data_IF_579174309134
#
_entry.id   IF_579174309134
#
_cell.length_a   1.000
_cell.length_b   1.000
_cell.length_c   1.000
_cell.angle_alpha   90.00
_cell.angle_beta   90.00
_cell.angle_gamma   90.00
#
_symmetry.space_group_name_H-M   'P 1'
#
loop_
_entity.id
_entity.type
_entity.pdbx_description
1 polymer ?
#
# COMPACT_ATOMS: atom_id res chain seq x y z
N UNK A 1 -6.11 -25.89 2.72
CA UNK A 1 -5.12 -25.79 1.52
C UNK A 1 -5.24 -24.45 0.84
N UNK A 2 -5.06 -23.77 0.97
CA UNK A 2 -5.17 -22.16 -0.28
C UNK A 2 -4.85 -22.91 -1.61
N UNK A 3 -5.83 -23.18 -2.59
CA UNK A 3 -5.73 -23.61 -3.66
C UNK A 3 -5.48 -21.98 -4.33
N UNK A 4 -4.58 -21.81 -5.06
CA UNK A 4 -3.98 -20.37 -6.13
C UNK A 4 -4.58 -20.77 -7.33
N UNK A 5 -5.40 -19.63 -7.69
CA UNK A 5 -6.22 -20.25 -9.06
C UNK A 5 -4.78 -19.96 -10.14
N UNK A 6 -4.82 -20.38 -11.24
CA UNK A 6 -3.87 -20.25 -12.54
C UNK A 6 -4.68 -18.97 -13.75
N UNK A 7 -3.59 -18.29 -14.06
CA UNK A 7 -3.98 -17.43 -15.28
C UNK A 7 -2.70 -17.27 -16.03
N UNK A 8 -3.13 -16.45 -16.95
CA UNK A 8 -2.16 -16.70 -18.37
C UNK A 8 -1.71 -14.76 -18.54
N UNK A 9 -1.14 -14.69 -18.19
CA UNK A 9 -0.24 -13.08 -18.39
C UNK A 9 0.95 -12.98 -19.46
N UNK A 10 0.43 -12.38 -20.34
CA UNK A 10 1.83 -12.06 -21.39
C UNK A 10 2.69 -13.49 -22.16
N UNK A 11 1.39 -14.76 -21.71
CA UNK A 11 2.05 -15.55 -22.38
C UNK A 11 2.25 -16.72 -21.40
N UNK A 12 2.77 -16.10 -20.05
CA UNK A 12 3.39 -16.95 -19.30
C UNK A 12 2.11 -17.18 -17.93
N UNK A 13 2.05 -18.56 -17.76
CA UNK A 13 1.35 -19.34 -16.36
C UNK A 13 1.56 -18.73 -15.26
N UNK A 14 0.64 -18.07 -14.64
CA UNK A 14 0.80 -17.68 -13.23
C UNK A 14 0.59 -18.19 -12.31
N UNK A 15 0.50 -18.81 -10.75
CA UNK A 15 -0.23 -18.91 -9.43
C UNK A 15 -0.45 -17.58 -8.97
N UNK A 16 -2.22 -17.45 -9.16
CA UNK A 16 -2.86 -15.84 -8.25
C UNK A 16 -3.06 -16.27 -6.68
N UNK A 17 -2.78 -15.50 -5.96
CA UNK A 17 -3.28 -15.85 -4.56
C UNK A 17 -4.63 -15.67 -4.24
N UNK A 18 -5.48 -16.39 -3.80
CA UNK A 18 -6.78 -16.45 -3.84
C UNK A 18 -7.20 -15.13 -2.35
N UNK A 19 -7.13 -14.58 -3.21
CA UNK A 19 -7.24 -12.94 -1.60
C UNK A 19 -8.75 -12.77 -1.45
N UNK A 20 -9.38 -12.05 -0.89
CA UNK A 20 -10.79 -12.01 -0.15
C UNK A 20 -10.90 -10.29 -0.68
N UNK A 21 -12.57 -10.12 -1.22
CA UNK A 21 -12.60 -8.84 -1.87
C UNK A 21 -13.24 -8.65 -0.45
N UNK A 22 -12.74 -6.96 -0.16
CA UNK A 22 -13.66 -6.62 0.88
C UNK A 22 -14.27 -5.50 0.86
N UNK A 23 -15.66 -5.18 0.83
CA UNK A 23 -16.42 -3.95 0.48
C UNK A 23 -15.81 -2.79 1.38
N UNK A 24 -15.40 -1.70 1.22
CA UNK A 24 -15.35 -0.46 2.00
C UNK A 24 -17.19 0.29 2.39
N UNK A 25 -17.43 -0.08 1.66
CA UNK A 25 -19.13 0.74 1.83
C UNK A 25 -19.42 -0.03 3.14
N UNK A 26 -19.56 -1.46 3.06
CA UNK A 26 -20.23 -1.92 3.82
C UNK A 26 -19.22 -2.47 5.08
N UNK A 27 -18.28 -2.20 5.50
CA UNK A 27 -17.43 -2.36 6.53
C UNK A 27 -17.42 -0.74 7.28
N UNK A 28 -17.80 0.39 6.23
CA UNK A 28 -17.79 1.55 6.82
C UNK A 28 -19.43 1.24 7.47
N UNK A 29 -20.06 1.17 6.99
CA UNK A 29 -21.41 1.01 7.48
C UNK A 29 -21.81 -0.09 8.59
N UNK A 30 -20.24 -1.10 9.49
CA UNK A 30 -20.07 -1.84 10.29
C UNK A 30 -21.36 -2.88 10.02
N UNK A 31 -21.16 -3.84 8.56
CA UNK A 31 -21.99 -5.44 8.28
C UNK A 31 -21.19 -6.09 9.30
N UNK A 32 -21.51 -6.31 10.08
CA UNK A 32 -20.95 -7.69 10.63
C UNK A 32 -20.22 -8.47 9.97
N UNK A 33 -20.85 -9.42 8.95
CA UNK A 33 -20.37 -10.62 7.76
C UNK A 33 -18.94 -9.93 7.37
N UNK A 34 -19.11 -8.39 6.80
CA UNK A 34 -18.05 -8.13 5.98
C UNK A 34 -16.96 -7.47 6.93
N UNK A 35 -17.09 -7.24 8.34
CA UNK A 35 -16.19 -7.38 9.21
C UNK A 35 -15.50 -8.38 9.48
N UNK A 36 -16.22 -9.30 9.76
CA UNK A 36 -15.83 -11.29 9.74
C UNK A 36 -14.77 -11.55 8.87
N UNK A 37 -15.31 -11.06 7.83
CA UNK A 37 -14.14 -11.25 6.55
C UNK A 37 -12.96 -10.31 6.28
N UNK A 38 -12.99 -9.11 6.53
CA UNK A 38 -12.02 -8.53 6.97
C UNK A 38 -10.95 -9.19 8.01
N UNK A 39 -11.51 -9.23 9.01
CA UNK A 39 -10.78 -9.92 9.98
C UNK A 39 -9.71 -11.01 9.73
N UNK A 40 -10.55 -12.14 9.28
CA UNK A 40 -10.10 -13.25 8.80
C UNK A 40 -8.94 -12.97 7.31
N UNK A 41 -9.62 -12.38 6.54
CA UNK A 41 -8.33 -11.72 5.73
C UNK A 41 -6.90 -11.54 6.10
N UNK A 42 -7.24 -10.43 7.41
CA UNK A 42 -6.24 -9.82 7.90
C UNK A 42 -5.14 -10.86 9.01
N UNK A 43 -5.86 -11.71 9.47
CA UNK A 43 -5.25 -12.94 10.22
C UNK A 43 -4.82 -14.17 8.99
N UNK A 44 -5.37 -14.00 7.82
CA UNK A 44 -4.36 -15.15 7.24
C UNK A 44 -4.88 -14.84 5.36
N UNK A 45 -4.44 -14.62 4.72
CA UNK A 45 -2.66 -14.19 4.41
C UNK A 45 -2.05 -12.72 4.99
N UNK A 46 -2.92 -12.06 5.36
CA UNK A 46 -2.23 -10.78 6.08
C UNK A 46 -2.75 -9.99 5.09
N UNK A 47 -3.40 -10.11 3.42
CA UNK A 47 -3.67 -9.05 2.55
C UNK A 47 -4.82 -9.79 2.09
N UNK A 48 -5.62 -8.72 1.41
CA UNK A 48 -7.03 -8.26 0.87
C UNK A 48 -7.01 -7.52 -0.07
N UNK A 49 -7.96 -7.87 -1.05
CA UNK A 49 -8.51 -6.74 -1.98
C UNK A 49 -9.29 -5.62 -1.45
N UNK A 50 -9.30 -4.18 -1.75
CA UNK A 50 -10.55 -3.57 -0.86
C UNK A 50 -11.12 -2.85 -2.37
N UNK A 51 -12.57 -3.27 -2.30
CA UNK A 51 -13.42 -2.92 -3.14
C UNK A 51 -13.81 -1.35 -2.90
N UNK A 52 -13.17 0.16 -3.49
CA UNK A 52 -13.63 1.39 -3.38
C UNK A 52 -14.32 2.09 -4.37
N UNK A 53 -15.16 1.45 -5.16
CA UNK A 53 -15.83 1.56 -6.57
C UNK A 53 -17.10 2.66 -6.18
N UNK A 54 -17.33 2.32 -4.80
CA UNK A 54 -18.64 3.11 -4.16
C UNK A 54 -18.33 4.42 -3.89
N UNK A 55 -17.31 5.07 -4.67
CA UNK A 55 -16.65 6.49 -3.98
C UNK A 55 -15.91 6.72 -5.81
N UNK A 56 -16.99 7.16 -7.04
CA UNK A 56 -16.63 8.03 -8.05
C UNK A 56 -15.48 9.09 -7.86
N UNK A 57 -15.51 9.93 -6.87
CA UNK A 57 -14.67 11.15 -6.62
C UNK A 57 -13.31 10.21 -6.25
N UNK A 58 -13.10 9.25 -5.26
CA UNK A 58 -12.03 8.46 -4.89
C UNK A 58 -11.45 8.01 -6.45
N UNK A 59 -12.16 7.32 -7.46
CA UNK A 59 -11.51 6.43 -7.88
C UNK A 59 -11.14 7.23 -9.44
N UNK A 60 -12.15 8.54 -9.37
CA UNK A 60 -11.33 9.43 -10.33
C UNK A 60 -9.62 10.39 -9.97
N UNK A 61 -9.81 10.54 -8.44
CA UNK A 61 -8.67 10.82 -7.38
C UNK A 61 -7.30 10.04 -7.82
N UNK A 62 -7.82 8.44 -8.03
CA UNK A 62 -6.65 7.39 -8.08
C UNK A 62 -6.13 8.06 -8.99
N UNK A 63 -7.15 7.83 -10.58
CA UNK A 63 -6.58 7.96 -11.96
C UNK A 63 -5.78 9.37 -12.10
N UNK A 64 -6.34 10.07 -11.75
CA UNK A 64 -5.32 11.30 -11.57
C UNK A 64 -3.78 11.33 -10.78
N UNK A 65 -3.66 10.51 -9.63
CA UNK A 65 -2.76 10.87 -9.58
C UNK A 65 -1.87 9.83 -9.78
N UNK A 66 -2.48 8.46 -10.75
CA UNK A 66 -1.33 8.26 -11.63
C UNK A 66 -0.63 9.00 -12.76
N UNK A 67 -1.69 9.60 -13.39
CA UNK A 67 -1.60 10.61 -14.69
C UNK A 67 -0.16 11.65 -13.97
N UNK A 68 -0.03 11.87 -12.77
CA UNK A 68 0.55 12.94 -11.72
C UNK A 68 1.78 11.91 -11.67
N UNK A 69 1.94 10.68 -11.47
CA UNK A 69 3.14 10.07 -11.07
C UNK A 69 4.04 10.11 -12.17
N UNK A 70 3.35 9.61 -13.62
CA UNK A 70 3.88 9.49 -14.68
C UNK A 70 4.20 10.55 -15.06
N UNK A 71 3.74 11.65 -15.11
CA UNK A 71 4.45 13.10 -15.20
C UNK A 71 5.61 13.61 -14.74
N UNK A 72 5.50 12.98 -13.53
CA UNK A 72 6.83 13.03 -12.65
C UNK A 72 7.99 12.47 -13.39
N UNK A 73 7.90 11.25 -12.77
CA UNK A 73 9.11 10.30 -13.36
C UNK A 73 9.43 10.26 -14.97
N UNK A 74 8.84 10.36 -15.98
CA UNK A 74 9.22 11.29 -16.28
C UNK A 74 9.86 12.80 -17.19
N UNK A 75 10.05 13.68 -15.84
CA UNK A 75 10.97 14.65 -16.20
C UNK A 75 12.27 14.30 -16.16
N UNK A 76 13.18 15.01 -16.52
CA UNK A 76 14.89 14.56 -16.38
C UNK A 76 15.48 14.64 -14.97
N UNK A 77 16.81 13.74 -14.84
CA UNK A 77 16.84 13.02 -13.32
C UNK A 77 17.16 14.33 -12.68
N UNK A 78 17.76 15.30 -13.55
CA UNK A 78 18.41 16.91 -12.18
C UNK A 78 17.11 17.15 -11.56
N UNK A 79 16.28 17.61 -12.64
CA UNK A 79 14.60 17.49 -11.76
C UNK A 79 14.39 17.03 -10.89
N UNK A 80 14.49 16.49 -10.46
CA UNK A 80 13.35 15.26 -9.98
C UNK A 80 14.77 15.00 -8.42
N UNK A 81 16.16 15.09 -8.92
CA UNK A 81 17.06 15.24 -8.07
C UNK A 81 16.57 16.52 -6.82
N UNK A 82 16.27 17.67 -7.74
CA UNK A 82 15.89 18.66 -6.29
C UNK A 82 15.13 18.37 -5.29
N UNK A 83 14.21 17.29 -5.43
CA UNK A 83 12.89 16.61 -4.03
C UNK A 83 13.86 15.71 -3.49
N UNK A 84 15.27 15.52 -3.81
CA UNK A 84 16.20 14.33 -2.76
C UNK A 84 16.06 15.30 -1.17
N UNK A 85 15.78 14.26 -0.91
CA UNK A 85 16.10 15.20 1.03
C UNK A 85 17.55 13.79 1.55
N UNK A 86 18.62 14.52 1.63
CA UNK A 86 19.70 14.12 2.42
C UNK A 86 19.39 13.48 3.88
N UNK A 87 19.36 12.13 4.11
CA UNK A 87 19.54 11.36 5.67
C UNK A 87 18.24 11.23 6.00
N UNK A 88 16.85 11.66 5.30
CA UNK A 88 15.40 11.53 5.40
C UNK A 88 14.79 10.22 4.74
N UNK A 89 14.68 8.94 4.82
CA UNK A 89 14.14 7.84 4.45
C UNK A 89 13.06 7.92 4.41
N UNK A 90 11.77 9.13 4.82
CA UNK A 90 10.10 8.99 4.16
C UNK A 90 10.32 9.85 3.45
N UNK A 91 10.66 11.02 3.11
CA UNK A 91 10.20 12.22 2.27
C UNK A 91 11.47 12.38 1.14
N UNK A 92 10.59 12.76 -0.16
CA UNK A 92 11.53 13.35 -1.22
C UNK A 92 11.79 12.24 -1.61
N UNK A 93 12.56 12.46 -3.24
CA UNK A 93 13.04 11.61 -4.28
C UNK A 93 13.84 10.99 -3.97
N UNK A 94 14.06 9.23 -4.24
CA UNK A 94 14.89 8.40 -4.20
C UNK A 94 14.80 7.65 -5.49
N UNK A 95 15.79 7.42 -5.90
CA UNK A 95 16.50 6.27 -7.01
C UNK A 95 17.88 5.01 -6.73
N UNK A 96 16.44 4.06 -6.84
CA UNK A 96 17.18 2.67 -6.68
C UNK A 96 17.57 2.33 -7.47
N UNK A 97 19.09 2.19 -8.18
CA UNK A 97 19.74 2.35 -9.67
C UNK A 97 19.97 0.64 -9.71
N UNK A 98 19.83 -0.16 -8.64
CA UNK A 98 19.85 -2.08 -8.69
C UNK A 98 18.56 -2.11 -9.35
N UNK A 99 17.35 -2.13 -8.48
CA UNK A 99 16.25 -2.62 -8.84
C UNK A 99 15.48 -1.81 -9.68
N UNK A 100 16.62 -0.75 -10.07
CA UNK A 100 15.50 0.20 -11.21
C UNK A 100 14.34 0.51 -10.79
N UNK A 101 14.41 0.96 -9.49
CA UNK A 101 13.27 1.78 -8.94
C UNK A 101 13.24 2.87 -8.41
N UNK A 102 12.36 3.77 -8.94
CA UNK A 102 12.24 5.26 -8.58
C UNK A 102 11.27 5.98 -7.30
N UNK A 103 11.07 6.52 -6.76
CA UNK A 103 10.26 6.64 -5.07
C UNK A 103 10.44 8.48 -5.38
N UNK A 104 8.91 8.70 -4.74
CA UNK A 104 8.72 10.12 -4.39
C UNK A 104 8.08 9.46 -3.28
N UNK A 105 8.15 10.24 -1.85
CA UNK A 105 7.29 9.90 -0.86
C UNK A 105 7.24 11.35 0.04
N UNK A 106 5.87 11.58 0.73
CA UNK A 106 5.61 13.29 1.21
C UNK A 106 4.89 12.61 2.60
N UNK A 107 4.68 12.93 3.33
CA UNK A 107 4.21 12.75 4.90
C UNK A 107 2.99 13.49 5.05
N UNK A 108 1.80 12.90 5.46
CA UNK A 108 0.42 13.08 5.04
C UNK A 108 0.67 14.30 5.64
N UNK A 109 0.89 14.92 6.87
CA UNK A 109 0.68 16.51 7.64
C UNK A 109 1.36 17.44 6.71
N UNK A 110 2.49 16.84 5.82
CA UNK A 110 2.95 17.94 4.56
C UNK A 110 2.21 17.99 3.31
N UNK A 111 1.20 17.36 2.79
CA UNK A 111 0.90 17.30 2.01
C UNK A 111 0.20 18.71 1.19
N UNK A 112 -0.34 19.47 2.49
CA UNK A 112 -1.14 20.56 2.22
C UNK A 112 -0.12 21.49 1.91
N UNK A 113 1.39 21.61 2.09
CA UNK A 113 2.41 22.32 1.82
C UNK A 113 3.19 22.37 0.70
N UNK A 114 2.76 23.45 0.08
CA UNK A 114 3.38 23.32 -1.47
C UNK A 114 4.32 23.48 -1.84
N UNK A 115 5.75 23.65 -0.59
CA UNK A 115 7.06 23.50 -0.65
C UNK A 115 7.92 21.92 0.00
N UNK A 116 6.79 21.18 -0.01
CA UNK A 116 6.78 19.64 0.21
C UNK A 116 6.80 18.58 -0.82
N UNK A 117 5.79 19.26 -2.13
CA UNK A 117 5.34 18.57 -3.01
C UNK A 117 6.43 19.26 -4.42
N UNK A 118 6.49 18.25 -5.78
CA UNK A 118 7.38 18.59 -6.51
C UNK A 118 6.66 18.79 -7.41
N UNK A 119 6.69 20.51 -8.15
CA UNK A 119 6.80 21.33 -8.94
C UNK A 119 5.11 20.68 -10.06
N UNK A 120 5.55 19.48 -10.37
CA UNK A 120 4.69 18.99 -11.00
C UNK A 120 3.04 18.03 -10.41
N UNK A 121 3.43 17.90 -8.98
CA UNK A 121 2.21 17.63 -8.73
C UNK A 121 1.57 19.20 -7.91
N UNK A 122 2.08 20.27 -7.48
CA UNK A 122 1.96 21.73 -7.09
C UNK A 122 0.29 22.25 -7.64
N UNK A 123 -0.20 22.26 -9.28
CA UNK A 123 -0.54 22.57 -10.05
C UNK A 123 -2.64 21.95 -9.58
N UNK A 124 -2.00 20.57 -8.94
CA UNK A 124 -3.43 19.56 -8.50
C UNK A 124 -3.10 19.57 -6.86
N UNK A 125 -2.64 19.74 -6.15
CA UNK A 125 -2.32 19.69 -4.63
C UNK A 125 -3.90 19.72 -3.87
N UNK A 126 -4.94 20.14 -4.19
CA UNK A 126 -6.33 19.49 -3.95
C UNK A 126 -6.84 18.26 -4.63
N UNK A 127 -6.51 17.78 -5.56
CA UNK A 127 -6.50 16.52 -5.95
C UNK A 127 -5.53 15.69 -4.61
N UNK A 128 -3.90 16.15 -4.34
CA UNK A 128 -3.66 14.76 -3.78
C UNK A 128 -3.69 14.86 -2.50
N UNK A 129 -4.49 15.95 -1.58
CA UNK A 129 -5.32 16.07 -0.29
C UNK A 129 -6.08 15.58 -0.41
N UNK A 130 -7.37 15.37 -1.36
CA UNK A 130 -8.28 14.59 -1.06
C UNK A 130 -7.86 13.74 -1.26
N UNK A 131 -6.65 12.60 -2.09
CA UNK A 131 -6.85 11.19 -1.94
C UNK A 131 -6.20 10.85 -0.96
N UNK A 132 -5.60 11.87 -0.32
CA UNK A 132 -4.58 11.39 1.62
C UNK A 132 -5.51 11.35 1.98
N UNK A 133 -6.88 12.64 1.96
CA UNK A 133 -7.81 12.27 3.24
C UNK A 133 -8.34 11.01 2.97
N UNK A 134 -8.95 10.49 1.96
CA UNK A 134 -9.80 9.69 1.91
C UNK A 134 -9.18 8.21 1.89
N UNK A 135 -7.68 8.42 1.47
CA UNK A 135 -6.74 7.00 2.29
C UNK A 135 -6.88 7.00 3.73
N UNK A 136 -6.55 8.15 4.48
CA UNK A 136 -6.19 7.83 5.52
C UNK A 136 -8.21 7.41 6.30
N UNK A 137 -8.98 7.78 5.40
CA UNK A 137 -10.42 7.46 6.29
C UNK A 137 -10.29 5.88 5.57
N UNK A 138 -9.69 5.72 4.68
CA UNK A 138 -9.78 3.96 4.34
C UNK A 138 -9.10 2.97 5.65
N UNK A 139 -8.00 3.65 5.69
CA UNK A 139 -6.87 2.53 6.35
C UNK A 139 -7.19 2.67 8.09
N UNK A 140 -8.32 4.07 8.29
CA UNK A 140 -8.23 4.27 10.09
C UNK A 140 -9.88 3.97 9.92
N UNK A 141 -10.46 3.57 9.30
CA UNK A 141 -11.70 2.54 9.26
C UNK A 141 -11.76 0.88 9.43
N UNK A 142 -10.81 0.83 8.53
CA UNK A 142 -10.43 -0.56 8.57
C UNK A 142 -10.21 -0.81 9.91
N UNK A 143 -8.81 -0.19 10.97
CA UNK A 143 -7.86 -0.17 11.73
C UNK A 143 -9.12 -0.14 12.82
N UNK A 144 -9.93 0.70 12.91
CA UNK A 144 -11.21 0.50 13.84
C UNK A 144 -11.70 -0.60 13.98
N UNK A 145 -12.04 -1.47 12.77
CA UNK A 145 -13.23 -2.33 12.73
C UNK A 145 -12.44 -3.68 12.94
N UNK A 146 -11.10 -3.79 12.71
CA UNK A 146 -10.23 -4.86 13.30
C UNK A 146 -9.89 -4.70 15.02
N UNK A 147 -10.20 -3.44 15.30
CA UNK A 147 -9.51 -2.89 16.70
C UNK A 147 -10.96 -3.59 17.90
N UNK A 148 -11.80 -3.28 17.41
CA UNK A 148 -13.33 -4.01 17.55
C UNK A 148 -13.67 -5.48 18.03
N UNK A 149 -12.96 -6.02 16.89
CA UNK A 149 -13.05 -7.91 16.97
C UNK A 149 -11.60 -8.20 17.16
N UNK A 150 -10.72 -7.37 17.65
CA UNK A 150 -9.77 -7.77 18.71
C UNK A 150 -9.84 -7.54 19.65
N UNK A 151 -10.37 -6.59 20.02
CA UNK A 151 -10.66 -6.43 21.60
C UNK A 151 -12.45 -6.12 22.14
N UNK A 152 -12.99 -6.73 21.82
CA UNK A 152 -14.63 -7.01 22.11
C UNK A 152 -14.92 -6.34 23.32
N UNK A 153 -15.94 -5.14 23.10
CA UNK A 153 -16.58 -4.21 24.48
C UNK A 153 -15.00 -2.94 25.12
N UNK A 154 -14.17 -2.74 24.32
CA UNK A 154 -13.04 -1.50 23.81
C UNK A 154 -13.26 -0.72 23.30
N UNK A 155 -13.17 0.44 23.12
CA UNK A 155 -13.05 1.43 21.96
C UNK A 155 -11.61 1.70 21.36
N UNK A 156 -11.83 1.36 20.36
CA UNK A 156 -10.94 1.50 19.32
C UNK A 156 -9.54 1.67 19.84
N UNK A 157 -8.85 0.35 20.83
CA UNK A 157 -7.38 0.89 21.31
C UNK A 157 -6.63 0.76 20.28
N UNK A 158 -6.60 0.40 19.08
CA UNK A 158 -5.57 0.77 18.26
C UNK A 158 -5.19 2.38 17.81
N UNK A 159 -6.27 3.44 17.73
CA UNK A 159 -6.30 4.41 17.82
C UNK A 159 -5.13 5.13 18.40
N UNK A 160 -5.25 4.70 19.77
CA UNK A 160 -4.35 5.42 20.70
C UNK A 160 -2.72 5.06 20.09
N UNK A 161 -2.44 4.51 18.81
CA UNK A 161 -1.21 4.28 18.38
C UNK A 161 -1.05 5.08 17.22
N UNK A 162 -2.04 5.55 16.45
CA UNK A 162 -1.94 6.05 14.81
C UNK A 162 -2.40 7.69 14.55
N UNK A 163 -3.05 8.55 16.13
CA UNK A 163 -4.02 9.36 16.38
C UNK A 163 -3.47 10.28 15.70
N UNK A 164 -4.76 10.51 14.43
CA UNK A 164 -4.59 11.30 13.51
C UNK A 164 -4.02 13.14 13.67
N UNK A 165 -4.02 13.45 15.00
CA UNK A 165 -3.73 14.50 15.72
C UNK A 165 -2.28 15.00 16.07
N UNK A 166 -1.26 13.31 15.63
CA UNK A 166 0.07 12.79 16.56
C UNK A 166 0.82 13.38 14.98
N UNK A 167 2.07 13.40 14.97
CA UNK A 167 2.85 13.64 14.15
C UNK A 167 3.05 11.69 13.93
N UNK A 168 3.18 11.78 12.59
CA UNK A 168 3.88 10.46 12.18
C UNK A 168 4.18 10.36 11.11
N UNK A 169 4.56 9.18 10.79
CA UNK A 169 5.36 9.00 9.35
C UNK A 169 4.56 8.33 8.39
N UNK A 170 3.14 8.69 8.44
CA UNK A 170 2.27 8.29 7.50
C UNK A 170 2.49 8.97 6.68
N UNK A 171 2.08 8.58 5.18
CA UNK A 171 2.65 8.86 3.58
C UNK A 171 1.78 8.27 2.48
N UNK A 172 1.91 9.79 1.74
CA UNK A 172 1.62 8.60 0.42
C UNK A 172 3.18 8.63 -0.75
N UNK A 173 3.25 7.73 -1.33
CA UNK A 173 4.22 7.20 -1.61
C UNK A 173 4.01 6.62 -3.40
N UNK A 174 4.69 7.43 -4.34
CA UNK A 174 4.16 6.83 -5.31
C UNK A 174 5.48 6.53 -5.87
N UNK A 175 5.25 5.81 -6.69
CA UNK A 175 6.75 4.53 -7.43
C UNK A 175 6.74 3.97 -8.79
N UNK A 176 8.23 4.27 -9.30
CA UNK A 176 8.01 3.71 -10.95
C UNK A 176 8.96 2.44 -10.68
N UNK A 177 8.31 1.44 -11.33
CA UNK A 177 9.49 0.15 -11.40
C UNK A 177 8.90 -0.46 -10.59
N UNK A 178 9.98 -1.86 -10.66
CA UNK A 178 11.25 -2.17 -11.62
C UNK A 178 10.46 -2.39 -13.00
N UNK A 179 11.39 -2.34 -13.55
CA UNK A 179 11.44 -2.37 -15.12
C UNK A 179 12.52 -2.73 -15.88
N UNK A 180 13.01 -4.16 -15.96
CA UNK A 180 14.01 -4.80 -16.21
C UNK A 180 14.02 -5.72 -17.64
N UNK A 181 14.42 -6.07 -18.67
CA UNK A 181 14.85 -6.61 -19.34
C UNK A 181 14.74 -7.95 -19.09
N UNK A 182 15.35 -8.14 -18.20
CA UNK A 182 15.39 -10.24 -17.50
C UNK A 182 14.43 -10.15 -16.38
N UNK A 183 13.53 -10.71 -16.16
CA UNK A 183 13.29 -11.38 -15.11
C UNK A 183 14.49 -11.86 -13.77
N UNK A 184 15.25 -12.52 -14.33
CA UNK A 184 16.34 -12.76 -13.30
C UNK A 184 17.28 -11.58 -12.43
N UNK A 185 17.20 -10.44 -13.28
CA UNK A 185 18.45 -9.42 -13.02
C UNK A 185 17.02 -8.43 -11.64
N UNK A 186 15.73 -8.93 -11.36
CA UNK A 186 15.12 -8.46 -10.11
C UNK A 186 15.33 -9.51 -9.22
N UNK A 187 16.48 -8.24 -8.31
CA UNK A 187 17.11 -9.10 -6.98
C UNK A 187 15.86 -9.54 -6.37
N UNK A 188 16.33 -9.93 -4.59
CA UNK A 188 15.46 -9.99 -4.12
C UNK A 188 15.08 -8.89 -2.86
N UNK A 189 13.96 -8.94 -3.36
CA UNK A 189 13.26 -7.88 -2.28
C UNK A 189 12.28 -7.81 -1.19
N UNK A 190 12.26 -9.08 -0.94
CA UNK A 190 11.87 -9.99 -0.15
C UNK A 190 11.51 -8.95 1.40
N UNK A 191 10.41 -8.74 1.67
CA UNK A 191 10.49 -7.39 2.96
C UNK A 191 8.60 -8.24 3.82
N UNK A 192 8.54 -7.09 4.71
CA UNK A 192 7.44 -6.75 5.35
C UNK A 192 7.15 -5.72 5.53
N UNK A 193 5.88 -4.81 5.55
CA UNK A 193 5.82 -3.18 5.94
C UNK A 193 6.16 -3.29 7.04
N UNK A 194 6.67 -2.25 8.07
CA UNK A 194 6.71 -1.88 9.57
C UNK A 194 5.49 -1.38 9.82
N UNK A 195 4.59 -0.56 8.76
CA UNK A 195 3.52 0.18 9.43
C UNK A 195 2.27 -0.25 10.02
N UNK A 196 1.04 0.18 10.09
CA UNK A 196 -0.25 -0.39 10.58
C UNK A 196 -0.83 -1.27 9.80
N UNK A 197 -1.30 -0.86 8.35
CA UNK A 197 -1.82 -1.13 7.72
C UNK A 197 -1.60 -0.10 6.30
N UNK A 198 -1.04 -1.23 4.91
CA UNK A 198 -0.63 -0.56 3.68
C UNK A 198 -1.99 -0.71 2.89
N UNK A 199 -2.23 0.41 1.97
CA UNK A 199 -3.48 0.93 0.99
C UNK A 199 -2.32 1.07 -0.27
N UNK A 200 -2.75 0.17 -1.78
CA UNK A 200 -1.70 0.21 -2.58
C UNK A 200 -2.29 -0.07 -3.73
N UNK A 201 -2.62 0.87 -4.85
CA UNK A 201 -3.20 0.90 -6.15
C UNK A 201 -1.84 0.59 -6.89
N UNK A 202 -2.24 -0.50 -7.83
CA UNK A 202 -1.28 -1.11 -8.71
C UNK A 202 -2.08 -1.76 -10.43
N UNK A 203 -1.60 -1.13 -11.28
CA UNK A 203 -2.75 -1.73 -12.84
C UNK A 203 -1.69 -2.65 -13.27
N UNK A 204 -0.92 -3.54 -12.71
CA UNK A 204 0.17 -4.33 -13.29
C UNK A 204 0.63 -5.66 -12.20
N UNK A 205 0.84 -6.49 -13.11
CA UNK A 205 1.05 -7.68 -12.48
C UNK A 205 2.46 -7.77 -11.59
N UNK A 206 2.77 -7.20 -10.26
CA UNK A 206 3.79 -6.53 -9.73
C UNK A 206 3.90 -7.61 -8.45
N UNK A 207 3.19 -7.31 -7.65
CA UNK A 207 3.34 -8.20 -6.43
C UNK A 207 3.10 -9.51 -6.24
N UNK A 208 3.87 -10.17 -5.22
CA UNK A 208 3.87 -11.48 -4.84
C UNK A 208 3.86 -11.62 -3.75
N UNK A 209 3.28 -12.46 -2.62
CA UNK A 209 3.02 -12.46 -1.27
C UNK A 209 3.15 -14.03 -1.29
N UNK A 210 4.11 -14.80 -0.30
CA UNK A 210 4.14 -15.44 0.95
C UNK A 210 3.05 -16.09 0.96
N UNK A 211 2.36 -17.25 0.35
CA UNK A 211 1.40 -18.20 0.95
C UNK A 211 1.36 -18.35 2.21
N UNK A 212 0.63 -18.88 3.01
CA UNK A 212 0.76 -19.56 4.54
C UNK A 212 1.25 -21.01 5.10
N UNK A 213 1.03 -21.48 3.67
CA UNK A 213 1.84 -22.99 3.75
C UNK A 213 2.96 -23.00 3.25
N UNK A 214 3.67 -22.45 3.72
CA UNK A 214 5.33 -22.60 3.59
C UNK A 214 6.15 -22.09 2.52
N UNK A 215 6.22 -21.05 1.88
CA UNK A 215 7.08 -20.07 1.55
C UNK A 215 6.76 -20.25 -0.49
N UNK A 216 5.47 -21.17 -0.66
CA UNK A 216 5.24 -20.88 -1.83
C UNK A 216 4.63 -19.14 -2.14
N UNK A 217 4.73 -18.66 -3.47
CA UNK A 217 4.63 -17.34 -4.08
C UNK A 217 3.57 -17.67 -5.20
N UNK A 218 2.90 -16.34 -4.05
CA UNK A 218 1.71 -16.20 -5.91
C UNK A 218 1.60 -14.95 -6.02
N UNK A 219 0.60 -14.51 -6.97
CA UNK A 219 0.92 -13.06 -7.58
C UNK A 219 -0.30 -12.41 -7.02
N UNK A 220 -0.51 -11.13 -6.52
CA UNK A 220 -1.98 -10.18 -6.68
C UNK A 220 -2.60 -10.21 -7.67
N UNK A 221 -3.93 -10.23 -7.98
CA UNK A 221 -4.38 -9.92 -9.10
C UNK A 221 -4.26 -7.86 -8.87
N UNK A 222 -4.15 -7.32 -10.11
CA UNK A 222 -4.31 -5.64 -9.86
C UNK A 222 -5.72 -5.09 -10.55
N UNK A 223 -6.95 -5.58 -9.89
CA UNK A 223 -8.50 -5.66 -10.51
C UNK A 223 -8.21 -4.18 -10.30
N UNK A 224 -8.92 -3.77 -11.65
CA UNK A 224 -9.48 -2.52 -11.36
C UNK A 224 -10.11 -1.77 -10.29
N UNK A 225 -10.00 -0.33 -9.81
CA UNK A 225 -10.72 0.11 -8.54
C UNK A 225 -11.15 -0.91 -7.36
N UNK A 226 -9.89 -1.45 -7.64
CA UNK A 226 -9.57 -1.87 -5.70
C UNK A 226 -8.41 -1.62 -5.60
N UNK A 227 -8.31 -1.79 -4.07
CA UNK A 227 -6.39 -1.60 -3.60
C UNK A 227 -6.32 -2.71 -2.95
N UNK A 228 -4.62 -3.37 -3.21
CA UNK A 228 -4.35 -4.27 -2.30
C UNK A 228 -3.84 -3.57 -1.18
N UNK A 229 -4.67 -4.45 -0.01
CA UNK A 229 -4.13 -4.10 1.57
C UNK A 229 -3.37 -4.81 2.35
N UNK A 230 -2.07 -4.61 3.05
CA UNK A 230 -1.97 -5.67 3.75
C UNK A 230 -1.61 -5.25 5.57
N UNK A 231 -1.62 -6.09 5.82
CA UNK A 231 -1.59 -5.77 7.25
C UNK A 231 0.26 -5.69 7.39
N UNK A 232 0.93 -4.51 8.62
CA UNK A 232 2.19 -4.68 8.41
C UNK A 232 2.42 -5.03 10.07
N UNK A 233 4.04 -4.86 9.85
CA UNK A 233 4.54 -5.42 11.11
C UNK A 233 3.87 -4.76 12.93
N UNK A 234 3.66 -3.09 12.51
CA UNK A 234 3.14 -2.57 13.91
C UNK A 234 1.74 -3.26 14.14
N UNK A 235 1.01 -3.50 13.25
CA UNK A 235 -0.23 -3.96 13.52
C UNK A 235 -0.30 -5.74 13.84
N UNK A 236 0.75 -6.28 13.12
CA UNK A 236 0.89 -7.75 13.93
C UNK A 236 1.33 -7.65 15.87
N UNK A 237 2.23 -6.65 15.69
CA UNK A 237 2.66 -6.82 17.18
C UNK A 237 1.34 -6.38 18.23
N UNK A 238 0.81 -5.17 17.64
CA UNK A 238 -0.51 -4.58 18.77
C UNK A 238 -1.37 -5.28 18.52
N UNK A 239 -1.73 -6.64 17.89
CA UNK A 239 -2.84 -7.57 17.81
C UNK A 239 -2.06 -8.55 18.68
N UNK A 240 -1.16 -8.56 19.08
CA UNK A 240 -0.78 -9.88 19.94
C UNK A 240 -0.14 -11.66 19.03
N UNK A 241 0.06 -10.96 17.15
CA UNK A 241 0.33 -11.68 16.29
C UNK A 241 -1.31 -12.89 16.12
N UNK A 242 -2.48 -11.75 16.14
CA UNK A 242 -3.30 -12.25 15.81
C UNK A 242 -3.80 -12.33 14.71
N UNK A 243 -3.25 -11.28 14.23
CA UNK A 243 -3.05 -10.51 12.69
C UNK A 243 -1.31 -10.48 11.83
N UNK A 244 -1.61 -11.05 10.63
CA UNK A 244 -0.15 -11.53 9.62
C UNK A 244 0.72 -10.73 9.11
N UNK A 245 1.48 -9.85 9.54
CA UNK A 245 2.42 -9.15 8.66
C UNK A 245 2.91 -10.28 7.62
N UNK A 246 2.57 -10.39 6.54
CA UNK A 246 2.64 -11.31 5.44
C UNK A 246 3.95 -10.67 4.11
N UNK A 247 4.87 -11.57 4.52
CA UNK A 247 5.95 -11.59 3.55
C UNK A 247 5.80 -11.07 2.16
N UNK A 248 6.31 -10.17 1.28
CA UNK A 248 5.57 -9.96 0.05
C UNK A 248 7.26 -9.33 -0.76
N UNK A 249 7.15 -9.45 -2.62
CA UNK A 249 8.19 -8.74 -2.94
C UNK A 249 7.44 -8.08 -4.39
N UNK A 250 8.25 -7.48 -5.01
CA UNK A 250 7.98 -6.86 -6.28
C UNK A 250 8.77 -7.56 -7.32
N UNK A 251 8.01 -8.40 -8.07
CA UNK A 251 8.33 -8.56 -9.39
C UNK A 251 7.89 -8.54 -10.98
N UNK A 252 7.94 -8.93 -11.95
CA UNK A 252 7.72 -8.79 -13.66
C UNK A 252 7.50 -10.22 -13.97
N UNK A 253 6.39 -10.32 -14.26
CA UNK A 253 5.89 -11.85 -15.35
C UNK A 253 6.37 -12.29 -16.51
N UNK A 254 7.41 -12.87 -16.34
CA UNK A 254 8.79 -13.15 -17.89
C UNK A 254 9.85 -11.81 -17.69
N UNK A 255 10.38 -11.92 -19.01
CA UNK A 255 10.93 -11.03 -19.45
C UNK A 255 10.55 -10.30 -20.31
N UNK A 256 11.17 -8.95 -20.36
CA UNK A 256 10.58 -7.38 -21.01
C UNK A 256 10.30 -6.49 -20.10
N UNK A 257 10.89 -5.63 -20.35
CA UNK A 257 10.42 -4.25 -19.53
C UNK A 257 8.92 -3.86 -19.99
N UNK A 258 8.02 -3.21 -18.61
CA UNK A 258 7.12 -2.41 -18.85
C UNK A 258 7.09 -1.74 -18.36
N UNK A 259 6.23 0.15 -18.64
CA UNK A 259 6.58 0.88 -18.12
C UNK A 259 5.27 0.61 -16.58
N UNK A 260 5.65 0.62 -15.41
CA UNK A 260 4.62 0.50 -13.99
C UNK A 260 4.92 1.54 -13.01
N UNK A 261 3.41 1.64 -12.45
CA UNK A 261 3.82 2.77 -11.83
C UNK A 261 2.48 1.76 -10.25
N UNK A 262 2.97 2.56 -9.53
CA UNK A 262 2.11 1.78 -7.99
C UNK A 262 2.28 3.52 -7.29
N UNK A 263 1.09 3.45 -6.50
CA UNK A 263 0.63 4.56 -5.39
C UNK A 263 0.33 3.71 -3.85
N UNK A 264 0.83 3.94 -3.50
CA UNK A 264 1.32 3.03 -1.73
C UNK A 264 0.87 4.83 -0.39
N UNK A 265 -0.22 4.19 0.37
CA UNK A 265 -0.56 5.03 1.37
C UNK A 265 -0.24 4.02 2.39
N UNK A 266 0.75 4.72 3.48
CA UNK A 266 1.15 3.93 4.43
C UNK A 266 0.51 4.55 5.82
N UNK A 267 -0.50 3.79 6.20
CA UNK A 267 -0.81 4.15 7.96
C UNK A 267 0.62 3.51 8.90
N UNK A 268 1.23 4.70 9.48
CA UNK A 268 2.64 3.88 10.31
C UNK A 268 1.63 4.76 12.18
N UNK A 269 2.69 4.38 12.75
CA UNK A 269 2.01 4.77 14.02
C UNK A 269 2.72 6.12 14.50
N UNK A 270 2.26 7.13 15.34
CA UNK A 270 2.53 8.01 15.89
C UNK A 270 4.14 7.93 16.26
N UNK A 271 4.82 9.16 15.99
CA UNK A 271 6.03 9.54 16.27
C UNK A 271 6.26 8.92 18.67
N UNK A 272 6.99 8.29 18.67
CA UNK A 272 7.29 7.69 19.82
C UNK A 272 6.40 6.70 20.35
N UNK A 273 5.79 6.30 19.29
CA UNK A 273 4.82 4.53 19.89
C UNK A 273 6.30 3.75 19.15
N UNK A 274 6.42 3.04 20.38
CA UNK A 274 7.08 1.65 19.82
C UNK A 274 6.59 0.43 20.01
N UNK A 275 6.16 -0.38 18.59
CA UNK A 275 5.29 -1.25 18.76
C UNK A 275 5.81 -2.35 19.50
N UNK A 276 7.28 -2.62 20.09
CA UNK A 276 7.76 -3.63 20.56
C UNK A 276 7.71 -3.31 21.72
N UNK A 277 7.29 -2.37 22.95
CA UNK A 277 7.08 -1.83 24.16
C UNK A 277 5.67 -2.31 24.85
N UNK A 278 5.46 -2.83 24.15
CA UNK A 278 3.63 -2.68 24.41
C UNK A 278 3.21 -4.78 24.68
#
# INVERSE_FOLDING_TARGET
>A
MAFTTKTFVRGTEIDVAPLEIISFKKIAERNEDECARLYKAAQSPGFFLLDVKDSEQYVADIQRVYALTEQYFSQPEEVKMKDFRLGDEFRGYKDYKGPNVSTFEVLRDEVDENASLPKAFQPETGVISRFVSDSQNLVTTMAARLSELLWPGSHNCLESHYRPSEASKTSLKVIRGPMLEKLADVGDNTHTDGGILTLMYCDKWTTQIELPNGGEWAWVDPIPGHAIVNVGDALQTFSGGRLRSCKHRVSQVGDGAEERWAITYFLRPADGVDPAAI
#
